data_IF_282441653114
#
_entry.id   IF_282441653114
#
_cell.length_a   1.000
_cell.length_b   1.000
_cell.length_c   1.000
_cell.angle_alpha   90.00
_cell.angle_beta   90.00
_cell.angle_gamma   90.00
#
_symmetry.space_group_name_H-M   'P 1'
#
loop_
_entity.id
_entity.type
_entity.pdbx_description
1 polymer ?
#
# COMPACT_ATOMS: atom_id res chain seq x y z
N UNK A 1 10.56 -16.61 -32.40
CA UNK A 1 10.84 -16.90 -30.74
C UNK A 1 10.03 -16.03 -29.79
N UNK A 2 9.86 -14.21 -30.39
CA UNK A 2 8.61 -13.55 -29.02
C UNK A 2 7.40 -14.27 -29.54
N UNK A 3 7.19 -14.68 -30.66
CA UNK A 3 5.35 -14.92 -31.09
C UNK A 3 5.05 -16.59 -29.94
N UNK A 4 6.26 -17.17 -29.52
CA UNK A 4 6.20 -18.68 -29.01
C UNK A 4 6.38 -18.62 -27.23
N UNK A 5 7.48 -17.48 -27.09
CA UNK A 5 7.74 -17.56 -25.60
C UNK A 5 7.38 -15.99 -24.62
N UNK A 6 6.19 -16.10 -24.07
CA UNK A 6 5.94 -14.60 -23.63
C UNK A 6 6.80 -14.54 -22.28
N UNK A 7 7.73 -15.20 -22.35
CA UNK A 7 8.95 -14.53 -20.80
C UNK A 7 10.17 -14.02 -22.05
N UNK A 8 10.38 -14.86 -22.89
CA UNK A 8 11.28 -14.33 -24.15
C UNK A 8 10.89 -12.67 -24.86
N UNK A 9 9.69 -12.48 -24.83
CA UNK A 9 8.53 -11.28 -25.14
C UNK A 9 8.92 -10.17 -24.17
N UNK A 10 8.31 -10.59 -22.86
CA UNK A 10 8.95 -10.18 -21.21
C UNK A 10 9.86 -9.77 -21.37
N UNK A 11 11.28 -10.53 -20.97
CA UNK A 11 12.47 -10.13 -20.54
C UNK A 11 12.91 -9.18 -22.00
N UNK A 12 12.70 -9.05 -23.41
CA UNK A 12 13.02 -8.12 -24.26
C UNK A 12 12.61 -6.90 -24.16
N UNK A 13 11.43 -6.89 -23.74
CA UNK A 13 10.66 -5.96 -23.89
C UNK A 13 11.40 -4.48 -22.73
N UNK A 14 11.62 -5.20 -21.42
CA UNK A 14 12.02 -4.07 -20.41
C UNK A 14 13.17 -4.40 -20.32
N UNK A 15 14.18 -5.19 -21.12
CA UNK A 15 15.86 -4.54 -21.40
C UNK A 15 15.72 -3.44 -22.54
N UNK A 16 15.15 -3.42 -23.49
CA UNK A 16 14.39 -2.78 -25.04
C UNK A 16 14.35 -1.29 -24.23
N UNK A 17 12.54 -1.13 -23.28
CA UNK A 17 12.68 -0.45 -22.44
C UNK A 17 13.64 0.87 -22.10
N UNK A 18 14.05 0.01 -20.85
CA UNK A 18 15.37 0.76 -20.24
C UNK A 18 16.47 1.39 -20.71
N UNK A 19 16.84 0.99 -22.29
CA UNK A 19 17.99 1.04 -22.77
C UNK A 19 17.10 2.29 -23.87
N UNK A 20 16.06 2.44 -24.16
CA UNK A 20 15.43 3.85 -25.03
C UNK A 20 15.45 4.61 -24.28
N UNK A 21 14.64 4.18 -22.64
CA UNK A 21 15.08 5.41 -21.33
C UNK A 21 16.07 6.55 -21.30
N UNK A 22 16.79 5.87 -21.55
CA UNK A 22 18.18 6.49 -21.04
C UNK A 22 18.89 7.38 -22.27
N UNK A 23 17.97 7.18 -23.72
CA UNK A 23 18.30 7.69 -24.79
C UNK A 23 17.03 9.23 -24.60
N UNK A 24 16.18 9.04 -24.00
CA UNK A 24 15.19 10.13 -24.14
C UNK A 24 15.80 11.70 -23.27
N UNK A 25 15.52 12.52 -23.77
CA UNK A 25 15.79 13.85 -22.43
C UNK A 25 14.77 14.03 -21.63
N UNK A 26 15.17 15.12 -20.85
CA UNK A 26 13.48 14.96 -19.42
C UNK A 26 12.58 15.19 -19.96
N UNK A 27 12.58 16.04 -20.59
CA UNK A 27 10.70 16.08 -21.00
C UNK A 27 10.24 15.49 -21.61
N UNK A 28 11.03 14.53 -22.25
CA UNK A 28 10.63 13.43 -22.92
C UNK A 28 10.39 12.00 -22.51
N UNK A 29 11.13 11.68 -21.04
CA UNK A 29 10.91 11.17 -20.43
C UNK A 29 9.75 11.56 -19.14
N UNK A 30 9.38 12.63 -18.87
CA UNK A 30 8.44 13.04 -18.29
C UNK A 30 6.89 13.09 -19.26
N UNK A 31 6.86 13.29 -20.49
CA UNK A 31 5.86 12.83 -21.35
C UNK A 31 5.58 11.54 -21.68
N UNK A 32 6.63 10.62 -21.64
CA UNK A 32 6.05 8.96 -21.76
C UNK A 32 5.37 8.24 -20.19
N UNK A 33 5.97 9.31 -19.33
CA UNK A 33 5.40 8.95 -18.18
C UNK A 33 4.20 9.06 -17.67
N UNK A 34 3.95 10.03 -18.59
CA UNK A 34 2.44 10.70 -18.35
C UNK A 34 1.49 10.20 -18.84
N UNK A 35 2.00 9.29 -20.61
CA UNK A 35 1.50 8.51 -21.19
C UNK A 35 1.54 7.23 -20.35
N UNK A 36 2.50 6.65 -20.11
CA UNK A 36 2.66 5.08 -19.35
C UNK A 36 1.39 5.50 -18.32
N UNK A 37 1.01 6.26 -17.18
CA UNK A 37 -0.08 6.16 -16.56
C UNK A 37 -1.53 6.19 -17.43
N UNK A 38 -1.93 7.29 -18.10
CA UNK A 38 -2.62 6.94 -19.20
C UNK A 38 -2.84 5.31 -19.93
N UNK A 39 -1.76 4.94 -20.30
CA UNK A 39 -2.18 3.29 -20.43
C UNK A 39 -2.19 2.25 -19.64
N UNK A 40 -1.78 2.63 -18.89
CA UNK A 40 -1.89 1.46 -17.55
C UNK A 40 -3.34 1.46 -16.93
N UNK A 41 -4.32 2.71 -16.70
CA UNK A 41 -5.66 3.09 -16.37
C UNK A 41 -6.80 2.29 -17.31
N UNK A 42 -6.33 1.84 -18.90
CA UNK A 42 -6.69 1.20 -19.99
C UNK A 42 -7.39 0.02 -19.07
N UNK A 43 -9.24 -0.32 -19.11
CA UNK A 43 -9.78 -1.30 -19.15
C UNK A 43 -9.24 -2.59 -19.48
N UNK A 44 -9.12 -2.36 -21.04
CA UNK A 44 -8.69 -3.66 -21.69
C UNK A 44 -7.61 -4.63 -21.20
N UNK A 45 -6.87 -4.16 -20.10
CA UNK A 45 -5.80 -5.26 -19.53
C UNK A 45 -6.48 -5.89 -18.46
N UNK A 46 -7.66 -5.71 -18.49
CA UNK A 46 -8.27 -7.05 -17.00
C UNK A 46 -8.12 -8.05 -18.03
N UNK A 47 -8.45 -8.40 -19.55
CA UNK A 47 -9.07 -9.04 -20.42
C UNK A 47 -7.53 -10.17 -20.50
N UNK A 48 -6.27 -9.68 -20.06
CA UNK A 48 -5.08 -10.11 -19.45
C UNK A 48 -4.67 -10.52 -18.25
N UNK A 49 -5.73 -10.76 -17.50
CA UNK A 49 -5.11 -10.43 -16.00
C UNK A 49 -4.97 -11.90 -15.39
N UNK A 50 -5.30 -12.81 -15.98
CA UNK A 50 -4.82 -14.37 -15.66
C UNK A 50 -3.74 -14.61 -16.54
N UNK A 51 -3.02 -13.91 -17.29
CA UNK A 51 -1.52 -14.21 -17.84
C UNK A 51 -0.63 -14.22 -17.40
N UNK A 52 0.52 -15.04 -17.41
CA UNK A 52 1.93 -14.98 -16.66
C UNK A 52 2.65 -14.92 -17.88
N UNK A 53 3.81 -14.04 -18.48
CA UNK A 53 3.35 -12.74 -18.04
C UNK A 53 2.38 -11.77 -18.53
N UNK A 54 1.38 -10.75 -17.69
CA UNK A 54 0.95 -9.95 -18.35
C UNK A 54 1.36 -8.83 -18.70
N UNK A 55 0.97 -7.72 -19.45
CA UNK A 55 1.15 -6.60 -20.16
C UNK A 55 1.98 -5.85 -19.09
N UNK A 56 0.64 -5.05 -18.14
CA UNK A 56 1.26 -4.61 -17.04
C UNK A 56 2.15 -4.85 -15.91
N UNK A 57 2.14 -6.09 -15.81
CA UNK A 57 4.12 -6.84 -14.95
C UNK A 57 4.89 -6.37 -15.77
N UNK A 58 5.39 -6.62 -17.51
CA UNK A 58 6.10 -5.82 -18.34
C UNK A 58 5.82 -4.56 -17.95
N UNK A 59 5.06 -3.69 -18.18
CA UNK A 59 5.14 -2.50 -18.17
C UNK A 59 5.77 -1.82 -16.95
N UNK A 60 5.30 -2.45 -15.74
CA UNK A 60 5.69 -1.95 -13.99
C UNK A 60 7.11 -2.37 -13.89
N UNK A 61 7.58 -3.54 -14.64
CA UNK A 61 9.06 -3.81 -14.24
C UNK A 61 9.91 -3.34 -15.04
N UNK A 62 9.30 -3.05 -16.24
CA UNK A 62 10.40 -1.71 -17.09
C UNK A 62 10.30 -0.59 -16.52
N UNK A 63 9.81 0.35 -15.94
CA UNK A 63 9.55 1.09 -14.87
C UNK A 63 10.33 1.06 -14.37
N UNK A 64 10.41 0.09 -13.42
CA UNK A 64 11.48 -0.29 -11.96
C UNK A 64 12.92 -0.10 -12.54
N UNK A 65 12.91 -0.95 -14.15
CA UNK A 65 14.34 -0.92 -14.78
C UNK A 65 15.17 0.14 -15.00
N UNK A 66 14.22 1.14 -15.17
CA UNK A 66 14.81 2.37 -15.85
C UNK A 66 15.19 3.16 -14.41
N UNK A 67 16.58 3.90 -15.26
CA UNK A 67 17.82 4.74 -14.30
C UNK A 67 17.72 6.54 -15.05
N UNK A 68 17.52 7.38 -14.89
CA UNK A 68 16.61 7.42 -13.41
C UNK A 68 14.95 6.79 -13.51
N UNK A 69 14.46 6.87 -12.03
CA UNK A 69 13.36 5.83 -12.15
C UNK A 69 12.06 6.73 -12.85
N UNK A 70 11.47 5.91 -13.57
CA UNK A 70 10.06 6.32 -13.94
C UNK A 70 9.03 5.81 -12.88
N UNK A 71 9.06 7.29 -12.30
CA UNK A 71 8.24 7.43 -10.97
C UNK A 71 6.37 7.56 -11.51
N UNK A 72 5.58 6.51 -10.84
CA UNK A 72 4.48 6.23 -11.55
C UNK A 72 3.36 6.87 -10.21
N UNK A 73 2.14 7.37 -10.12
CA UNK A 73 1.12 7.73 -8.71
C UNK A 73 1.49 6.46 -7.73
N UNK A 74 1.36 6.88 -7.22
CA UNK A 74 1.03 5.58 -5.63
C UNK A 74 0.05 4.45 -6.03
N UNK A 75 -0.78 5.21 -6.25
CA UNK A 75 -2.44 4.43 -6.31
C UNK A 75 -2.72 3.68 -7.22
N UNK A 76 -2.01 4.14 -8.67
CA UNK A 76 -1.61 3.78 -9.89
C UNK A 76 -0.99 2.17 -9.83
N UNK A 77 0.20 2.31 -8.72
CA UNK A 77 0.88 1.21 -8.38
C UNK A 77 0.18 0.07 -7.47
N UNK A 78 -0.41 0.50 -6.23
CA UNK A 78 -0.73 -0.14 -5.72
C UNK A 78 -2.01 -1.19 -6.46
N UNK A 79 -2.80 -0.47 -7.36
CA UNK A 79 -4.24 -1.21 -7.59
C UNK A 79 -3.65 -1.98 -8.68
N UNK A 80 -2.44 -2.03 -9.62
CA UNK A 80 -1.93 -2.98 -10.64
C UNK A 80 -1.23 -3.72 -10.21
N UNK A 81 -0.83 -3.60 -8.92
CA UNK A 81 0.35 -4.82 -8.05
C UNK A 81 -0.37 -5.76 -8.07
N UNK A 82 -1.90 -4.96 -6.97
CA UNK A 82 -2.65 -6.34 -6.34
C UNK A 82 -3.46 -7.20 -7.76
N UNK A 83 -4.06 -6.24 -9.07
CA UNK A 83 -4.96 -6.72 -9.90
C UNK A 83 -3.99 -8.03 -10.67
N UNK A 84 -2.97 -7.15 -10.95
CA UNK A 84 -2.58 -7.79 -12.32
C UNK A 84 -1.10 -8.90 -11.73
N UNK A 85 -1.45 -9.18 -10.65
CA UNK A 85 -0.11 -9.85 -9.87
C UNK A 85 1.12 -9.33 -9.52
N UNK A 86 1.47 -8.21 -9.71
CA UNK A 86 3.07 -6.82 -9.85
C UNK A 86 3.71 -7.06 -8.35
N UNK A 87 2.87 -7.86 -7.72
CA UNK A 87 2.71 -7.48 -6.27
C UNK A 87 4.53 -7.05 -5.83
N UNK A 88 5.43 -7.92 -6.05
CA UNK A 88 6.78 -7.35 -5.32
C UNK A 88 7.61 -6.21 -6.35
N UNK A 89 7.18 -6.27 -7.50
CA UNK A 89 7.34 -5.08 -8.53
C UNK A 89 6.84 -3.75 -7.83
N UNK A 90 6.07 -3.77 -7.52
CA UNK A 90 4.95 -2.32 -7.08
C UNK A 90 5.29 -2.22 -5.66
N UNK A 91 5.67 -3.17 -4.63
CA UNK A 91 6.38 -2.56 -3.77
C UNK A 91 7.91 -2.07 -3.73
N UNK A 92 8.14 -2.49 -4.82
CA UNK A 92 9.63 -2.03 -4.70
C UNK A 92 9.52 -0.63 -5.41
N UNK A 93 9.07 -0.49 -6.50
CA UNK A 93 8.57 1.19 -7.03
C UNK A 93 7.53 2.17 -5.93
N UNK A 94 7.00 2.07 -5.08
CA UNK A 94 6.71 2.33 -4.11
C UNK A 94 7.71 2.57 -2.89
N UNK A 95 8.26 1.62 -2.39
CA UNK A 95 9.91 1.93 -1.59
C UNK A 95 10.83 3.03 -2.55
N UNK A 96 11.10 2.79 -3.59
CA UNK A 96 11.76 3.36 -4.07
C UNK A 96 11.41 5.13 -3.89
N UNK A 97 10.14 5.10 -4.45
CA UNK A 97 9.74 6.35 -4.04
C UNK A 97 9.64 7.23 -2.68
N UNK A 98 9.76 6.44 -1.74
CA UNK A 98 10.11 6.58 -0.30
C UNK A 98 11.49 7.01 0.34
N UNK A 99 12.38 6.74 -0.91
CA UNK A 99 13.45 6.70 -0.73
C UNK A 99 14.16 7.95 -1.25
N UNK A 100 13.27 8.22 -2.62
CA UNK A 100 13.74 9.70 -3.43
C UNK A 100 13.84 11.04 -2.10
N UNK A 101 14.34 11.77 -2.16
CA UNK A 101 14.91 13.54 -1.85
C UNK A 101 13.88 14.24 -2.61
N UNK A 102 13.64 13.85 -3.76
CA UNK A 102 13.21 15.23 -4.41
C UNK A 102 11.23 14.90 -4.22
N UNK A 103 10.54 13.57 -4.07
CA UNK A 103 9.80 13.79 -4.10
C UNK A 103 8.84 14.69 -2.95
N UNK A 104 7.36 14.57 -3.23
CA UNK A 104 6.61 15.80 -2.19
C UNK A 104 6.34 15.18 -0.51
N UNK A 105 6.16 15.10 0.35
CA UNK A 105 5.81 14.80 2.06
C UNK A 105 4.46 14.10 1.48
N UNK A 106 3.41 14.64 0.63
CA UNK A 106 2.78 14.55 -0.05
C UNK A 106 2.39 13.06 -0.64
N UNK A 107 3.31 13.43 -1.49
CA UNK A 107 3.75 11.72 -2.30
C UNK A 107 4.04 10.74 -1.54
N UNK A 108 4.90 10.83 -0.75
CA UNK A 108 5.75 9.99 0.70
C UNK A 108 4.40 9.26 1.32
N UNK A 109 3.63 10.18 1.64
CA UNK A 109 2.61 9.70 2.24
C UNK A 109 1.44 8.78 1.56
N UNK A 110 0.91 9.52 0.59
CA UNK A 110 -0.10 8.22 -0.28
C UNK A 110 1.08 6.57 -0.54
N UNK A 111 2.37 6.97 -0.70
CA UNK A 111 3.09 6.39 -0.82
C UNK A 111 3.30 5.22 0.15
N UNK A 112 3.54 5.66 1.27
CA UNK A 112 3.04 4.81 2.29
C UNK A 112 1.57 4.31 2.38
N UNK A 113 0.74 4.49 2.67
CA UNK A 113 -0.64 4.03 2.42
C UNK A 113 -0.49 3.08 1.54
N UNK A 114 -0.24 2.83 0.38
CA UNK A 114 -0.38 2.27 -0.64
C UNK A 114 0.51 0.95 -0.15
N UNK A 115 1.93 1.18 0.25
CA UNK A 115 2.43 0.08 0.79
C UNK A 115 1.87 -0.32 1.79
N UNK A 116 1.37 -0.03 3.07
CA UNK A 116 0.42 -0.12 4.33
C UNK A 116 -0.32 -1.29 3.62
N UNK A 117 -1.47 -1.20 2.52
CA UNK A 117 -2.26 -1.59 2.05
C UNK A 117 -1.57 -3.24 1.86
N UNK A 118 -0.93 -3.17 0.57
CA UNK A 118 0.17 -4.14 -0.23
C UNK A 118 0.56 -5.35 0.94
N UNK A 119 1.08 -4.94 2.03
CA UNK A 119 1.33 -5.60 3.10
C UNK A 119 0.48 -5.63 4.06
N UNK A 120 -0.37 -5.43 4.22
CA UNK A 120 -1.82 -5.93 4.93
C UNK A 120 -2.40 -7.22 4.07
N UNK A 121 -2.47 -6.99 2.61
CA UNK A 121 -3.03 -7.95 1.57
C UNK A 121 -2.30 -9.15 1.76
N UNK A 122 -0.98 -8.97 1.81
CA UNK A 122 0.26 -10.44 1.86
C UNK A 122 0.32 -11.12 2.94
N UNK A 123 -0.31 -9.86 4.13
CA UNK A 123 -0.31 -10.58 5.16
C UNK A 123 0.86 -10.48 5.60
N UNK A 124 1.83 -9.71 5.35
CA UNK A 124 3.76 -8.67 6.19
C UNK A 124 3.41 -8.17 7.23
N UNK A 125 2.62 -8.59 7.99
CA UNK A 125 2.54 -8.01 9.66
C UNK A 125 3.71 -7.55 10.29
N UNK A 126 5.38 -7.65 9.92
CA UNK A 126 6.15 -7.10 10.70
C UNK A 126 6.63 -6.10 10.10
N UNK A 127 6.14 -6.30 8.37
CA UNK A 127 6.77 -5.09 7.51
C UNK A 127 5.63 -4.03 7.90
N UNK A 128 3.94 -4.34 7.70
CA UNK A 128 3.27 -2.96 7.88
C UNK A 128 3.83 -2.74 9.45
N UNK A 129 3.85 -3.49 10.70
CA UNK A 129 4.11 -2.68 11.77
C UNK A 129 5.08 -1.83 11.80
N UNK A 130 6.73 -2.35 10.98
CA UNK A 130 7.82 -1.54 10.88
C UNK A 130 7.79 -0.32 10.02
N UNK A 131 6.35 0.29 9.22
CA UNK A 131 6.26 1.05 8.24
C UNK A 131 5.57 2.14 9.24
N UNK A 132 4.67 1.43 9.55
CA UNK A 132 3.51 1.93 10.44
C UNK A 132 4.21 2.88 12.12
N UNK A 133 5.51 2.60 12.51
CA UNK A 133 5.96 3.00 13.59
C UNK A 133 7.14 3.86 13.41
N UNK A 134 6.95 4.01 11.63
CA UNK A 134 7.65 5.23 10.74
C UNK A 134 7.52 6.26 10.69
N UNK A 135 6.25 6.03 10.50
CA UNK A 135 5.35 7.22 10.12
C UNK A 135 4.29 7.82 10.88
N UNK A 136 3.73 7.04 11.83
CA UNK A 136 2.85 7.67 13.28
C UNK A 136 3.68 8.40 14.07
N UNK A 137 2.41 9.58 14.22
CA UNK A 137 2.93 10.77 14.61
C UNK A 137 3.42 10.92 16.02
N UNK A 138 1.82 9.65 16.76
CA UNK A 138 1.40 9.51 18.05
C UNK A 138 2.31 8.78 18.96
N UNK A 139 2.81 9.01 19.51
CA UNK A 139 4.07 8.35 20.92
C UNK A 139 2.81 7.10 21.03
N UNK A 140 1.73 7.25 20.86
CA UNK A 140 0.68 6.30 21.66
C UNK A 140 0.41 5.56 20.60
N UNK A 141 0.22 5.55 19.32
CA UNK A 141 0.45 4.94 18.70
C UNK A 141 1.37 3.78 18.17
N UNK A 142 2.60 4.33 18.36
CA UNK A 142 3.86 3.71 18.29
C UNK A 142 3.99 2.45 19.43
N UNK A 143 3.73 3.16 20.42
CA UNK A 143 3.45 1.93 21.86
C UNK A 143 2.25 1.25 21.73
N UNK A 144 0.95 1.47 21.14
CA UNK A 144 0.42 -0.02 20.65
C UNK A 144 0.56 -0.46 19.59
N UNK A 145 1.46 0.03 18.59
CA UNK A 145 1.64 -1.34 17.93
C UNK A 145 2.63 -1.98 18.30
N UNK A 146 3.21 -1.78 19.12
CA UNK A 146 4.25 -2.42 19.49
C UNK A 146 3.94 -3.52 19.94
N UNK A 147 2.83 -3.30 21.34
CA UNK A 147 2.64 -4.24 22.04
C UNK A 147 1.19 -5.05 21.19
N UNK A 148 1.11 -4.67 20.16
CA UNK A 148 -0.02 -5.30 19.17
C UNK A 148 1.37 -6.66 18.43
N UNK A 149 2.02 -6.00 18.05
CA UNK A 149 3.72 -7.04 17.36
C UNK A 149 3.69 -8.42 18.04
N UNK A 150 3.93 -7.61 19.44
CA UNK A 150 4.46 -8.80 20.42
C UNK A 150 3.01 -10.17 21.34
N UNK A 151 1.59 -9.36 20.79
CA UNK A 151 0.58 -9.79 21.32
C UNK A 151 -0.10 -9.85 22.51
N UNK A 152 0.39 -8.43 22.97
CA UNK A 152 -0.01 -8.25 24.10
C UNK A 152 -1.33 -7.15 23.71
N UNK A 153 -2.61 -7.60 23.26
CA UNK A 153 -3.67 -6.92 23.23
C UNK A 153 -4.14 -6.22 24.39
N UNK A 154 -4.48 -6.67 25.47
CA UNK A 154 -4.84 -5.54 26.51
C UNK A 154 -4.31 -4.27 26.19
N UNK A 155 -2.67 -4.72 26.76
CA UNK A 155 -2.33 -3.35 26.49
C UNK A 155 -2.26 -2.42 24.90
N UNK A 156 -1.77 -2.66 24.09
CA UNK A 156 -2.69 -2.01 22.68
C UNK A 156 -3.73 -2.07 22.62
N UNK A 157 -4.96 -2.32 23.38
CA UNK A 157 -6.00 -1.62 22.91
C UNK A 157 -6.55 -0.20 23.85
N UNK A 158 -5.89 -0.55 25.37
CA UNK A 158 -5.81 0.60 26.14
C UNK A 158 -5.05 2.21 25.15
N UNK A 159 -3.74 1.48 24.99
CA UNK A 159 -3.47 2.74 23.80
C UNK A 159 -3.95 3.16 22.51
N UNK A 160 -4.74 2.56 21.69
CA UNK A 160 -5.15 2.80 21.11
C UNK A 160 -6.50 3.92 21.64
N UNK A 161 -7.28 3.67 22.77
CA UNK A 161 -7.99 4.61 23.08
C UNK A 161 -7.46 5.38 23.70
N UNK A 162 -6.37 5.41 24.54
CA UNK A 162 -5.45 6.75 24.99
C UNK A 162 -5.05 7.85 23.56
N UNK A 163 -4.63 6.89 22.55
CA UNK A 163 -4.30 7.61 21.60
C UNK A 163 -5.43 8.94 20.55
N UNK A 164 -6.55 7.74 20.81
CA UNK A 164 -7.97 8.58 19.99
C UNK A 164 -8.83 9.84 21.03
N UNK A 165 -8.27 9.78 22.25
CA UNK A 165 -8.61 10.59 24.03
C UNK A 165 -7.83 11.57 23.02
N UNK A 166 -6.52 11.70 23.34
CA UNK A 166 -5.59 12.45 22.97
C UNK A 166 -5.59 13.32 21.63
N UNK A 167 -5.87 12.94 20.63
CA UNK A 167 -6.26 13.43 19.70
C UNK A 167 -7.64 14.46 19.52
N UNK A 168 -8.23 13.89 20.57
CA UNK A 168 -9.96 14.72 20.77
C UNK A 168 -9.62 16.28 21.43
N UNK A 169 -8.36 16.31 22.20
CA UNK A 169 -7.64 17.59 22.67
C UNK A 169 -7.28 18.41 22.15
N UNK A 170 -6.83 18.50 20.47
CA UNK A 170 -6.87 19.05 19.63
C UNK A 170 -5.58 19.61 19.40
N UNK A 171 -4.59 19.50 20.52
CA UNK A 171 -3.14 19.63 20.74
C UNK A 171 -2.09 19.07 19.46
N UNK A 172 -2.25 18.13 18.54
CA UNK A 172 -1.44 17.55 18.05
C UNK A 172 -2.83 17.27 16.77
N UNK A 173 -2.10 17.85 15.30
CA UNK A 173 -2.82 17.49 14.24
C UNK A 173 -2.69 15.44 13.85
N UNK A 174 -3.77 15.00 13.81
CA UNK A 174 -3.41 13.31 13.12
C UNK A 174 -3.86 13.42 11.64
N UNK A 175 -3.25 12.34 11.00
CA UNK A 175 -3.37 11.81 9.47
C UNK A 175 -4.77 10.78 9.33
N UNK A 176 -5.67 11.50 8.42
CA UNK A 176 -6.96 10.08 7.93
C UNK A 176 -6.39 8.96 8.42
N UNK A 177 -5.28 8.87 7.50
CA UNK A 177 -4.02 7.06 7.79
C UNK A 177 -4.57 6.76 9.23
N UNK A 178 -4.59 7.40 9.87
CA UNK A 178 -3.31 7.23 11.53
C UNK A 178 -5.01 6.89 12.09
N UNK A 179 -6.11 7.73 11.88
CA UNK A 179 -7.60 7.86 12.72
C UNK A 179 -8.39 6.38 12.21
N UNK A 180 -8.02 6.03 10.85
CA UNK A 180 -9.01 4.68 10.52
C UNK A 180 -7.82 3.58 11.16
N UNK A 181 -6.77 4.00 11.31
CA UNK A 181 -5.74 2.63 11.68
C UNK A 181 -6.18 2.78 13.26
N UNK A 182 -6.41 3.62 14.29
CA UNK A 182 -6.99 3.29 15.38
C UNK A 182 -8.12 2.47 15.58
N UNK A 183 -9.21 3.10 14.87
CA UNK A 183 -10.34 2.20 14.67
C UNK A 183 -10.50 0.89 14.27
N UNK A 184 -9.58 0.39 13.28
CA UNK A 184 -9.46 -0.78 12.61
C UNK A 184 -9.12 -1.78 13.76
N UNK A 185 -7.73 -1.22 14.60
CA UNK A 185 -7.04 -1.80 15.22
C UNK A 185 -7.29 -1.97 16.25
N UNK A 186 -8.45 -0.83 17.41
CA UNK A 186 -9.11 -1.15 18.15
C UNK A 186 -9.81 -2.20 17.68
N UNK A 187 -10.63 -2.30 17.00
CA UNK A 187 -11.96 -3.79 16.62
C UNK A 187 -10.85 -5.12 17.09
N UNK A 188 -9.83 -5.13 16.06
CA UNK A 188 -8.66 -6.17 15.88
C UNK A 188 -8.19 -6.75 17.61
N UNK A 189 -8.27 -5.61 17.85
CA UNK A 189 -7.61 -5.79 19.94
C UNK A 189 -8.48 -6.72 20.54
N UNK A 190 -9.91 -5.92 20.36
CA UNK A 190 -11.37 -6.61 20.98
C UNK A 190 -11.98 -7.57 20.66
N UNK A 191 -11.26 -8.27 18.94
CA UNK A 191 -11.82 -9.82 18.46
C UNK A 191 -10.87 -10.24 19.22
N UNK A 192 -9.46 -10.38 19.43
CA UNK A 192 -8.15 -10.94 19.93
C UNK A 192 -8.29 -11.43 21.57
N UNK A 193 -9.36 -10.07 22.45
CA UNK A 193 -9.45 -10.40 23.64
C UNK A 193 -11.17 -10.86 23.67
N UNK A 194 -11.77 -11.48 22.41
CA UNK A 194 -13.00 -11.98 22.81
C UNK A 194 -14.23 -11.27 23.27
N UNK A 195 -14.20 -9.82 23.08
CA UNK A 195 -14.69 -8.72 23.72
C UNK A 195 -16.31 -8.78 22.60
N UNK A 196 -16.69 -9.87 22.44
CA UNK A 196 -17.63 -9.86 21.41
C UNK A 196 -18.93 -9.23 21.48
N UNK A 197 -19.21 -9.12 22.94
CA UNK A 197 -20.83 -8.40 23.76
C UNK A 197 -20.25 -6.79 23.37
N UNK A 198 -19.18 -6.35 23.40
CA UNK A 198 -19.11 -4.58 23.06
C UNK A 198 -18.75 -4.46 21.60
N UNK A 199 -18.17 -5.57 20.95
CA UNK A 199 -18.23 -5.68 19.09
C UNK A 199 -19.49 -5.44 19.01
N UNK A 200 -20.39 -6.33 19.45
CA UNK A 200 -21.99 -6.48 18.94
C UNK A 200 -22.57 -5.90 19.26
N UNK A 201 -22.75 -4.88 20.32
CA UNK A 201 -23.08 -4.03 20.41
C UNK A 201 -22.98 -2.62 19.83
N UNK A 202 -21.51 -2.11 19.08
CA UNK A 202 -20.79 -1.59 18.36
C UNK A 202 -21.10 -1.81 17.06
N UNK A 203 -21.63 -2.48 16.87
CA UNK A 203 -21.64 -3.64 15.42
C UNK A 203 -23.10 -2.81 14.97
N UNK A 204 -24.00 -3.23 16.14
CA UNK A 204 -25.35 -2.80 16.07
C UNK A 204 -25.82 -0.92 15.82
N UNK A 205 -24.98 -0.45 16.73
CA UNK A 205 -25.20 1.26 16.52
C UNK A 205 -24.19 1.41 15.55
N UNK A 206 -23.27 1.61 14.71
CA UNK A 206 -23.15 1.59 13.42
C UNK A 206 -23.26 1.36 12.68
N UNK A 207 -24.90 0.41 12.33
CA UNK A 207 -25.05 -0.65 11.54
C UNK A 207 -24.07 -1.36 10.45
N UNK A 208 -22.57 -1.71 11.30
CA UNK A 208 -22.00 -2.90 10.56
C UNK A 208 -22.09 -4.15 10.33
N UNK A 209 -22.94 -4.66 9.33
CA UNK A 209 -23.45 -5.55 9.41
C UNK A 209 -22.28 -6.64 9.43
N UNK A 210 -21.01 -6.44 8.48
CA UNK A 210 -20.61 -7.83 8.81
C UNK A 210 -19.64 -7.71 9.99
N UNK A 211 -19.08 -7.11 10.48
CA UNK A 211 -18.74 -7.17 12.08
C UNK A 211 -20.10 -7.88 13.02
N UNK A 212 -21.04 -7.29 12.89
CA UNK A 212 -22.10 -8.45 13.30
C UNK A 212 -22.08 -9.75 13.35
N UNK A 213 -22.28 -9.95 11.72
CA UNK A 213 -21.75 -11.51 11.50
C UNK A 213 -21.03 -12.30 12.02
N UNK A 214 -19.72 -11.55 12.27
CA UNK A 214 -18.07 -12.00 12.79
C UNK A 214 -18.51 -12.43 14.57
N UNK A 215 -19.43 -11.48 14.91
CA UNK A 215 -20.06 -11.47 16.86
C UNK A 215 -21.67 -12.72 16.66
N UNK A 216 -21.93 -13.33 15.91
CA UNK A 216 -22.77 -14.31 15.51
C UNK A 216 -22.82 -15.96 16.26
#
# INVERSE_FOLDING_TARGET
LLYADPNATHAVWVSTFKTAWTCLSRVEQRHLTEFMVSLLVKDYHLRSVDRRPNVVQTLLQSASACTPQLVLPPHVIRYHARTFNAWYTGIELLQETLTDPRESDSVRETAMDALAELYAELSEDDLLYGLWRRRAAYNETNAALSWEQIGQWGQAQVLHESAQITARSGVMPFTESELALWEDHWIITAQKLQQWDVLSDMAKNEGNKELLLECA
#
